data_IF_529454602113
#
_entry.id   IF_529454602113
#
_cell.length_a   1.000
_cell.length_b   1.000
_cell.length_c   1.000
_cell.angle_alpha   90.00
_cell.angle_beta   90.00
_cell.angle_gamma   90.00
#
_symmetry.space_group_name_H-M   'P 1'
#
loop_
_entity.id
_entity.type
_entity.pdbx_description
1 polymer ?
#
# COMPACT_ATOMS: atom_id res chain seq x y z
N UNK A 1 -20.85 -61.35 58.80
CA UNK A 1 -22.17 -60.68 58.67
C UNK A 1 -21.50 -59.29 57.81
N UNK A 2 -22.58 -59.11 56.25
CA UNK A 2 -22.64 -58.40 55.42
C UNK A 2 -21.02 -57.98 54.28
N UNK A 3 -21.23 -58.40 53.51
CA UNK A 3 -20.99 -58.19 52.19
C UNK A 3 -21.96 -57.65 51.13
N UNK A 4 -21.63 -56.68 50.75
CA UNK A 4 -22.16 -55.14 49.64
C UNK A 4 -20.76 -54.74 49.09
N UNK A 5 -20.61 -54.79 47.94
CA UNK A 5 -21.40 -55.01 46.72
C UNK A 5 -20.56 -54.20 45.21
N UNK A 6 -20.35 -54.47 44.55
CA UNK A 6 -19.60 -54.05 43.60
C UNK A 6 -20.60 -54.02 41.93
N UNK A 7 -20.98 -52.48 41.81
CA UNK A 7 -21.28 -52.12 40.49
C UNK A 7 -20.79 -51.70 39.64
N UNK A 8 -20.26 -52.43 38.62
CA UNK A 8 -19.45 -51.77 37.60
C UNK A 8 -20.85 -51.48 36.16
N UNK A 9 -20.67 -50.44 36.15
CA UNK A 9 -21.36 -49.90 35.30
C UNK A 9 -20.91 -49.94 33.82
N UNK A 10 -21.49 -50.46 32.78
CA UNK A 10 -20.88 -50.81 31.35
C UNK A 10 -21.19 -49.73 30.54
N UNK A 11 -20.50 -48.83 29.86
CA UNK A 11 -20.53 -47.90 29.17
C UNK A 11 -20.49 -48.30 27.81
N UNK A 12 -21.60 -48.25 26.72
CA UNK A 12 -21.86 -48.60 25.37
C UNK A 12 -21.00 -47.69 24.76
N UNK A 13 -19.98 -48.02 23.89
CA UNK A 13 -19.77 -46.98 23.09
C UNK A 13 -20.41 -47.55 21.70
N UNK A 14 -21.11 -46.84 20.92
CA UNK A 14 -22.22 -46.49 20.29
C UNK A 14 -20.83 -45.36 19.14
N UNK A 15 -20.54 -46.32 18.03
CA UNK A 15 -19.44 -45.56 17.15
C UNK A 15 -20.23 -45.08 15.83
N UNK A 16 -21.03 -43.96 15.70
CA UNK A 16 -21.33 -43.17 15.08
C UNK A 16 -20.39 -43.04 13.88
N UNK A 17 -20.63 -44.06 12.41
CA UNK A 17 -19.38 -43.80 11.41
C UNK A 17 -20.30 -42.74 10.56
N UNK A 18 -20.21 -41.36 10.49
CA UNK A 18 -20.51 -40.42 9.74
C UNK A 18 -19.11 -40.40 8.59
N UNK A 19 -19.08 -41.02 7.46
CA UNK A 19 -18.71 -40.81 6.38
C UNK A 19 -19.06 -39.13 5.84
N UNK A 20 -18.36 -38.11 6.34
CA UNK A 20 -18.09 -37.09 5.48
C UNK A 20 -17.45 -37.21 4.40
N UNK A 21 -18.39 -36.95 2.90
CA UNK A 21 -17.40 -36.67 2.12
C UNK A 21 -17.39 -35.02 2.45
N UNK A 22 -15.90 -34.84 2.67
CA UNK A 22 -15.73 -33.69 2.11
C UNK A 22 -15.36 -33.57 0.51
N UNK A 23 -16.11 -32.65 0.09
CA UNK A 23 -16.45 -32.16 -1.40
C UNK A 23 -15.04 -30.88 -1.16
N UNK A 24 -13.78 -31.27 -1.46
CA UNK A 24 -12.61 -30.99 -1.67
C UNK A 24 -12.58 -30.17 -2.58
N UNK A 25 -13.68 -29.26 -3.05
CA UNK A 25 -13.23 -28.30 -4.10
C UNK A 25 -12.23 -27.65 -3.52
N UNK A 26 -10.55 -27.68 -3.91
CA UNK A 26 -9.89 -26.67 -3.96
C UNK A 26 -10.52 -25.55 -4.70
N UNK A 27 -9.95 -24.05 -4.24
CA UNK A 27 -10.13 -23.23 -5.04
C UNK A 27 -9.62 -23.30 -6.24
N UNK A 28 -10.37 -22.72 -7.20
CA UNK A 28 -9.70 -23.15 -8.76
C UNK A 28 -8.36 -21.89 -8.64
N UNK A 29 -7.34 -22.44 -9.14
CA UNK A 29 -6.43 -21.24 -9.07
C UNK A 29 -6.69 -20.69 -10.57
N UNK A 30 -6.73 -18.99 -10.58
CA UNK A 30 -6.77 -18.34 -11.75
C UNK A 30 -5.58 -18.74 -12.69
N UNK A 31 -5.67 -18.20 -13.85
CA UNK A 31 -4.38 -18.69 -14.83
C UNK A 31 -3.18 -18.36 -14.41
N UNK A 32 -3.28 -16.79 -13.90
CA UNK A 32 -1.55 -16.33 -13.14
C UNK A 32 -1.62 -16.74 -12.26
N UNK A 33 -1.77 -17.50 -11.70
CA UNK A 33 -1.09 -18.04 -10.21
C UNK A 33 -0.80 -18.61 -9.97
N UNK A 34 0.74 -17.97 -9.44
CA UNK A 34 1.46 -19.43 -9.38
C UNK A 34 1.78 -19.84 -7.66
N UNK A 35 1.53 -21.25 -7.41
CA UNK A 35 1.22 -21.59 -6.01
C UNK A 35 3.57 -21.78 -5.73
N UNK A 36 4.01 -20.96 -4.50
CA UNK A 36 4.71 -21.36 -4.07
C UNK A 36 4.84 -21.63 -2.35
N UNK A 37 5.55 -22.68 -2.71
CA UNK A 37 5.11 -23.28 -1.10
C UNK A 37 6.63 -23.20 -0.50
N UNK A 38 6.00 -22.52 0.80
CA UNK A 38 7.19 -22.15 2.04
C UNK A 38 8.41 -23.17 1.99
N UNK A 39 7.63 -24.55 2.37
CA UNK A 39 8.96 -25.33 2.72
C UNK A 39 9.97 -25.96 1.53
N UNK A 40 9.49 -25.27 0.26
CA UNK A 40 10.43 -25.14 -0.91
C UNK A 40 11.69 -24.87 -1.08
N UNK A 41 11.71 -23.91 -0.27
CA UNK A 41 12.80 -23.03 -0.14
C UNK A 41 13.10 -22.23 1.42
N UNK A 42 12.57 -23.06 2.45
CA UNK A 42 12.87 -23.06 4.12
C UNK A 42 14.36 -23.97 4.14
N UNK A 43 14.77 -24.34 3.21
CA UNK A 43 15.88 -25.19 3.68
C UNK A 43 16.70 -25.48 1.99
N UNK A 44 17.73 -24.72 2.10
CA UNK A 44 18.78 -24.35 0.72
C UNK A 44 19.34 -25.53 0.18
N UNK A 45 20.28 -25.86 1.60
CA UNK A 45 21.17 -27.03 1.61
C UNK A 45 22.52 -26.41 1.15
N UNK A 46 23.58 -27.44 0.69
CA UNK A 46 25.16 -27.08 0.62
C UNK A 46 25.31 -26.53 -0.61
N UNK A 47 24.29 -26.76 -1.68
CA UNK A 47 24.86 -26.11 -2.69
C UNK A 47 23.64 -25.09 -2.89
N UNK A 48 22.86 -24.58 -2.16
CA UNK A 48 21.93 -23.46 -2.17
C UNK A 48 22.20 -22.19 -2.38
N UNK A 49 22.28 -21.06 -3.08
CA UNK A 49 22.41 -20.13 -3.07
C UNK A 49 21.89 -18.82 -2.23
N UNK A 50 22.14 -18.06 -1.69
CA UNK A 50 21.84 -16.78 -0.71
C UNK A 50 21.32 -16.25 -1.85
N UNK A 51 20.20 -15.52 -1.77
CA UNK A 51 19.62 -14.29 -2.59
C UNK A 51 20.46 -13.13 -2.58
N UNK A 52 21.62 -12.33 -3.41
CA UNK A 52 21.82 -11.32 -3.10
C UNK A 52 21.28 -10.38 -2.71
N UNK A 53 21.78 -8.93 -1.90
CA UNK A 53 21.52 -7.86 -1.36
C UNK A 53 20.99 -7.31 -2.84
N UNK A 54 19.42 -6.63 -2.67
CA UNK A 54 19.10 -5.35 -3.60
C UNK A 54 17.68 -6.01 -3.97
N UNK A 55 16.85 -4.96 -4.71
CA UNK A 55 16.32 -5.08 -5.90
C UNK A 55 16.49 -5.88 -7.06
N UNK A 56 17.50 -6.36 -7.23
CA UNK A 56 17.91 -6.57 -8.79
C UNK A 56 17.20 -7.91 -8.70
N UNK A 57 17.59 -8.82 -7.38
CA UNK A 57 17.41 -10.01 -7.10
C UNK A 57 15.84 -10.40 -6.23
N UNK A 58 14.82 -10.67 -7.29
CA UNK A 58 13.54 -10.92 -6.74
C UNK A 58 13.43 -12.35 -6.44
N UNK A 59 12.55 -12.70 -5.21
CA UNK A 59 12.09 -14.21 -5.04
C UNK A 59 10.84 -14.41 -6.29
N UNK A 60 11.63 -15.05 -7.49
CA UNK A 60 10.59 -16.18 -8.26
C UNK A 60 11.26 -17.11 -8.68
N UNK A 61 11.00 -18.45 -7.48
CA UNK A 61 12.20 -19.46 -7.79
C UNK A 61 11.07 -20.26 -8.87
N UNK A 62 9.99 -20.00 -9.58
CA UNK A 62 9.23 -20.82 -10.79
C UNK A 62 9.99 -19.88 -12.17
N UNK A 63 10.63 -18.78 -12.11
CA UNK A 63 10.95 -17.61 -13.18
C UNK A 63 10.01 -17.46 -13.97
N UNK A 64 8.92 -17.54 -13.27
CA UNK A 64 7.60 -16.86 -14.17
C UNK A 64 7.54 -15.39 -14.82
N UNK A 65 7.49 -15.51 -16.00
CA UNK A 65 7.31 -14.07 -16.56
C UNK A 65 6.21 -13.10 -15.80
N UNK A 66 6.71 -11.94 -15.20
CA UNK A 66 5.61 -10.75 -14.45
C UNK A 66 4.87 -10.22 -15.64
N UNK A 67 3.36 -10.02 -15.43
CA UNK A 67 3.15 -9.56 -14.22
C UNK A 67 2.11 -11.02 -13.87
N UNK A 68 2.18 -11.69 -12.45
CA UNK A 68 1.35 -12.99 -12.28
C UNK A 68 0.93 -12.78 -10.62
N UNK A 69 0.34 -14.07 -9.65
CA UNK A 69 -0.26 -13.58 -8.32
C UNK A 69 0.48 -15.08 -7.88
N UNK A 70 1.47 -14.24 -7.07
CA UNK A 70 2.36 -15.40 -6.56
C UNK A 70 2.10 -16.12 -5.10
N UNK A 71 1.14 -17.13 -4.91
CA UNK A 71 0.40 -17.51 -4.20
C UNK A 71 1.29 -18.20 -2.53
N UNK A 72 1.49 -17.90 -1.41
CA UNK A 72 2.24 -18.46 -0.50
C UNK A 72 1.30 -18.91 0.31
N UNK A 73 0.00 -19.33 1.18
CA UNK A 73 -0.71 -19.37 1.74
C UNK A 73 -2.27 -19.30 0.71
N UNK A 74 -2.83 -20.62 1.07
CA UNK A 74 -4.00 -21.07 0.16
C UNK A 74 -5.37 -20.05 0.70
N UNK A 75 -4.89 -19.44 1.69
CA UNK A 75 -5.83 -17.79 2.12
C UNK A 75 -6.11 -17.07 0.92
N UNK A 76 -4.60 -16.65 0.18
CA UNK A 76 -4.63 -15.40 -0.94
C UNK A 76 -5.66 -15.94 -2.03
N UNK A 77 -5.60 -17.29 -2.45
CA UNK A 77 -6.65 -18.10 -3.71
C UNK A 77 -8.01 -17.41 -3.04
N UNK A 78 -8.37 -18.15 -1.45
CA UNK A 78 -10.16 -17.83 -0.87
C UNK A 78 -10.48 -16.54 -0.85
N UNK A 79 -9.70 -15.55 -0.13
CA UNK A 79 -9.82 -14.66 0.92
C UNK A 79 -9.42 -12.92 -0.45
N UNK A 80 -8.28 -13.00 -1.17
CA UNK A 80 -8.14 -12.00 -1.54
C UNK A 80 -8.43 -12.14 -3.35
N UNK A 81 -8.15 -13.22 -3.83
CA UNK A 81 -8.04 -13.31 -5.33
C UNK A 81 -9.16 -13.93 -5.82
N UNK A 82 -9.79 -14.69 -5.44
CA UNK A 82 -11.40 -15.55 -5.86
C UNK A 82 -11.06 -15.76 -7.22
N UNK A 83 -12.10 -16.35 -7.93
CA UNK A 83 -11.86 -17.60 -8.78
C UNK A 83 -11.50 -17.21 -10.24
N UNK A 84 -11.96 -15.83 -10.57
CA UNK A 84 -11.70 -14.63 -11.87
C UNK A 84 -10.46 -13.91 -11.86
N UNK A 85 -9.65 -14.31 -10.82
CA UNK A 85 -8.86 -13.23 -10.67
C UNK A 85 -7.73 -13.05 -11.85
N UNK A 86 -7.58 -11.88 -11.76
CA UNK A 86 -6.34 -11.47 -12.91
C UNK A 86 -5.85 -10.10 -12.88
N UNK A 87 -4.39 -9.56 -13.53
CA UNK A 87 -3.40 -8.29 -13.40
C UNK A 87 -3.03 -8.36 -14.63
N UNK A 88 -3.44 -7.07 -15.02
CA UNK A 88 -3.34 -6.88 -16.56
C UNK A 88 -2.43 -5.15 -16.44
N UNK A 89 -1.47 -4.89 -17.37
CA UNK A 89 -1.10 -3.70 -17.63
C UNK A 89 -1.78 -2.70 -18.00
N UNK A 90 -1.89 -2.10 -17.79
CA UNK A 90 -2.97 -0.10 -18.10
C UNK A 90 -2.05 0.44 -19.12
N UNK A 91 -1.12 1.02 -18.26
CA UNK A 91 -0.46 1.95 -19.21
C UNK A 91 1.19 1.80 -18.73
N UNK A 92 1.86 2.30 -19.69
CA UNK A 92 2.94 1.74 -19.70
C UNK A 92 4.45 3.51 -20.20
N UNK A 93 5.50 3.67 -19.56
CA UNK A 93 6.64 4.78 -20.15
C UNK A 93 7.99 4.30 -19.03
N UNK A 94 8.77 3.78 -19.93
CA UNK A 94 10.30 3.43 -19.57
C UNK A 94 10.85 4.39 -19.88
N UNK A 95 10.79 5.70 -20.11
CA UNK A 95 11.29 6.93 -19.56
C UNK A 95 11.03 7.69 -18.67
N UNK A 96 10.07 7.88 -18.15
CA UNK A 96 9.35 8.13 -17.08
C UNK A 96 8.96 7.69 -15.69
N UNK A 97 8.86 7.71 -14.23
CA UNK A 97 8.65 7.35 -13.71
C UNK A 97 6.67 7.64 -13.15
N UNK A 98 6.08 8.03 -14.33
CA UNK A 98 4.79 8.65 -14.12
C UNK A 98 3.42 8.22 -13.04
N UNK A 99 3.74 6.92 -12.50
CA UNK A 99 3.00 6.11 -11.26
C UNK A 99 3.75 5.55 -10.47
N UNK A 100 4.09 6.58 -9.28
CA UNK A 100 4.38 6.44 -8.01
C UNK A 100 3.63 6.30 -7.07
N UNK A 101 3.06 7.59 -6.85
CA UNK A 101 1.98 7.89 -5.35
C UNK A 101 0.97 8.35 -5.34
N UNK A 102 0.46 8.79 -4.48
CA UNK A 102 -0.89 9.72 -4.24
C UNK A 102 -2.03 8.73 -4.85
N UNK A 103 -2.32 7.26 -5.14
CA UNK A 103 -3.45 6.86 -6.12
C UNK A 103 -4.69 6.98 -4.90
N UNK A 104 -5.42 7.72 -5.71
CA UNK A 104 -6.72 8.07 -5.45
C UNK A 104 -8.25 7.60 -6.62
N UNK A 105 -9.10 6.62 -5.74
CA UNK A 105 -10.00 6.69 -6.71
C UNK A 105 -11.39 7.41 -6.45
N UNK A 106 -11.92 8.18 -7.40
CA UNK A 106 -12.79 8.93 -7.13
C UNK A 106 -14.39 8.29 -7.50
N UNK A 107 -15.04 7.53 -7.07
CA UNK A 107 -16.02 7.31 -7.86
C UNK A 107 -17.21 7.82 -8.65
N UNK A 108 -17.67 8.86 -8.45
CA UNK A 108 -18.11 10.08 -8.85
C UNK A 108 -18.20 10.40 -10.77
N UNK A 109 -16.38 10.45 -10.84
CA UNK A 109 -15.86 9.90 -12.12
C UNK A 109 -15.74 8.77 -12.60
N UNK A 110 -15.43 7.77 -11.78
CA UNK A 110 -14.55 6.98 -12.03
C UNK A 110 -13.15 6.97 -12.60
N UNK A 111 -12.42 7.49 -11.98
CA UNK A 111 -10.97 7.92 -12.14
C UNK A 111 -10.69 7.56 -11.12
N UNK A 112 -8.76 6.61 -11.47
CA UNK A 112 -8.00 6.57 -10.69
C UNK A 112 -7.25 7.97 -11.26
N UNK A 113 -6.46 8.98 -9.78
CA UNK A 113 -5.67 10.28 -9.61
C UNK A 113 -4.28 9.59 -9.23
N UNK A 114 -3.09 10.02 -9.49
CA UNK A 114 -1.83 9.50 -8.97
C UNK A 114 -0.77 10.52 -9.54
N UNK A 115 0.22 10.80 -8.59
CA UNK A 115 1.37 11.62 -8.91
C UNK A 115 2.56 10.75 -9.18
N UNK A 116 3.86 11.36 -10.58
CA UNK A 116 4.73 10.94 -10.91
C UNK A 116 5.76 10.66 -9.60
N UNK A 117 6.98 10.54 -9.81
CA UNK A 117 8.29 10.27 -8.70
C UNK A 117 8.70 11.61 -8.43
N UNK A 118 9.04 11.69 -6.97
CA UNK A 118 9.43 13.19 -6.90
C UNK A 118 11.11 12.59 -6.72
N UNK A 119 11.69 13.18 -8.13
CA UNK A 119 13.01 13.16 -7.90
C UNK A 119 13.85 11.90 -8.68
N UNK A 120 14.75 11.34 -8.11
CA UNK A 120 15.39 9.99 -8.83
C UNK A 120 15.56 10.02 -10.32
N UNK A 121 15.91 9.15 -11.06
CA UNK A 121 16.89 9.31 -12.11
C UNK A 121 15.41 9.43 -13.43
N UNK A 122 14.15 8.65 -12.91
CA UNK A 122 13.36 8.48 -13.93
C UNK A 122 12.08 9.54 -13.40
N UNK A 123 12.20 10.06 -12.10
CA UNK A 123 11.12 11.02 -12.12
C UNK A 123 11.14 12.27 -12.72
N UNK A 124 11.70 12.90 -13.29
CA UNK A 124 11.79 14.00 -14.54
C UNK A 124 11.37 15.30 -13.47
N UNK A 125 11.18 15.10 -12.33
CA UNK A 125 11.49 16.32 -11.33
C UNK A 125 12.60 16.79 -10.14
N UNK A 126 12.95 18.00 -9.38
CA UNK A 126 13.65 18.44 -9.00
C UNK A 126 14.16 19.62 -8.26
N UNK A 127 14.72 19.91 -8.06
CA UNK A 127 14.69 21.54 -7.37
C UNK A 127 14.14 22.60 -8.30
N UNK A 128 14.47 22.14 -10.07
CA UNK A 128 14.04 23.88 -10.57
C UNK A 128 12.84 22.61 -11.42
N UNK A 129 11.61 21.61 -10.85
CA UNK A 129 10.91 21.38 -11.66
C UNK A 129 9.95 20.68 -10.89
N UNK A 130 8.68 20.33 -11.29
CA UNK A 130 7.90 20.35 -10.23
C UNK A 130 7.53 18.61 -10.47
N UNK A 131 6.58 17.66 -10.04
CA UNK A 131 6.35 16.60 -10.92
C UNK A 131 4.87 16.52 -11.52
N UNK A 132 4.55 15.43 -11.85
CA UNK A 132 3.17 15.46 -12.60
C UNK A 132 2.22 15.06 -11.68
N UNK A 133 0.91 15.51 -11.28
CA UNK A 133 -0.38 14.71 -11.53
C UNK A 133 -0.82 14.42 -12.63
N UNK A 134 -1.48 13.06 -12.60
CA UNK A 134 -2.21 12.92 -13.88
C UNK A 134 -3.52 11.79 -13.51
N UNK A 135 -4.32 11.61 -14.23
CA UNK A 135 -5.35 10.48 -14.29
C UNK A 135 -5.51 9.33 -15.08
N UNK A 136 -6.18 8.45 -14.50
CA UNK A 136 -6.41 7.36 -16.21
C UNK A 136 -7.92 7.24 -15.93
N UNK A 137 -8.87 7.16 -16.64
CA UNK A 137 -10.46 6.82 -16.71
C UNK A 137 -10.46 5.23 -16.57
N UNK A 138 -11.18 5.30 -15.98
CA UNK A 138 -11.57 3.68 -15.65
C UNK A 138 -12.54 2.97 -16.25
N UNK A 139 -13.72 3.89 -16.46
CA UNK A 139 -14.45 3.24 -17.90
C UNK A 139 -13.72 3.15 -19.45
N UNK A 140 -12.73 4.11 -19.72
CA UNK A 140 -11.66 3.30 -20.67
C UNK A 140 -11.20 2.27 -20.48
N UNK A 141 -10.69 1.87 -19.29
CA UNK A 141 -10.20 0.08 -19.35
C UNK A 141 -10.88 -0.56 -19.42
N UNK A 142 -12.21 -0.35 -18.72
CA UNK A 142 -13.59 -1.39 -19.16
C UNK A 142 -13.30 -1.67 -20.66
N UNK A 143 -14.01 -0.53 -21.46
CA UNK A 143 -13.79 -0.78 -22.63
C UNK A 143 -12.71 -1.23 -23.19
N UNK A 144 -11.57 -1.28 -23.15
CA UNK A 144 -10.54 -1.99 -23.28
C UNK A 144 -10.31 -3.25 -23.01
N UNK A 145 -10.48 -3.93 -21.57
CA UNK A 145 -10.73 -4.95 -21.94
C UNK A 145 -11.94 -5.88 -22.01
N UNK A 146 -13.24 -4.90 -22.18
CA UNK A 146 -14.26 -6.01 -23.38
C UNK A 146 -14.07 -5.94 -24.57
N UNK A 147 -12.92 -4.99 -25.37
CA UNK A 147 -12.45 -5.19 -27.03
C UNK A 147 -11.45 -5.87 -26.82
N UNK A 148 -10.52 -6.17 -25.87
CA UNK A 148 -9.00 -6.71 -26.75
C UNK A 148 -8.37 -7.73 -25.55
N UNK A 149 -9.49 -7.92 -24.37
CA UNK A 149 -9.52 -8.81 -23.41
C UNK A 149 -8.48 -8.25 -22.14
N UNK A 150 -8.05 -9.62 -21.47
CA UNK A 150 -6.90 -8.87 -20.42
C UNK A 150 -5.69 -9.87 -20.37
N UNK A 151 -4.88 -10.23 -21.71
CA UNK A 151 -3.69 -11.43 -21.82
C UNK A 151 -2.54 -10.31 -21.87
N UNK A 152 -3.22 -9.37 -22.51
CA UNK A 152 -2.12 -8.22 -22.98
C UNK A 152 -2.25 -6.82 -22.49
N UNK A 153 -0.87 -5.87 -22.28
CA UNK A 153 -1.16 -4.86 -22.11
C UNK A 153 -1.90 -3.56 -23.05
N UNK A 154 -2.93 -2.87 -22.17
CA UNK A 154 -4.28 -2.29 -22.77
C UNK A 154 -3.45 -1.29 -23.10
N UNK A 155 -2.63 -0.24 -22.99
CA UNK A 155 -2.08 1.32 -23.18
C UNK A 155 -2.88 2.50 -22.88
N UNK A 156 -3.71 2.21 -22.12
CA UNK A 156 -4.43 3.73 -21.78
C UNK A 156 -4.26 4.78 -21.50
N UNK A 157 -4.91 5.75 -21.93
CA UNK A 157 -4.77 7.28 -21.85
C UNK A 157 -4.07 7.83 -20.62
N UNK A 158 -2.88 8.39 -20.53
CA UNK A 158 -2.39 8.85 -18.71
C UNK A 158 -3.01 10.61 -19.11
N UNK A 159 -4.02 11.13 -18.54
CA UNK A 159 -3.93 11.97 -18.61
C UNK A 159 -3.33 13.60 -17.50
N UNK A 160 -2.35 14.40 -17.80
CA UNK A 160 -1.64 15.33 -16.61
C UNK A 160 -2.57 16.51 -16.25
N UNK A 161 -2.25 16.71 -15.10
CA UNK A 161 -3.24 18.07 -14.83
C UNK A 161 -2.10 19.34 -14.43
N UNK A 162 -2.72 20.08 -14.03
CA UNK A 162 -2.13 21.36 -13.47
C UNK A 162 -2.42 22.00 -12.27
N UNK A 163 -1.73 22.08 -11.44
CA UNK A 163 -2.02 22.91 -10.05
C UNK A 163 -1.30 24.23 -10.13
N UNK A 164 -1.87 25.00 -8.97
CA UNK A 164 -1.18 26.42 -9.05
C UNK A 164 -0.28 25.63 -8.23
N UNK A 165 0.98 26.66 -7.78
CA UNK A 165 2.46 26.67 -7.69
C UNK A 165 2.20 26.55 -5.61
N UNK A 166 1.22 26.34 -5.06
CA UNK A 166 0.93 25.79 -3.98
C UNK A 166 1.05 24.38 -3.46
N UNK A 167 0.99 23.73 -5.01
CA UNK A 167 1.26 22.14 -4.83
C UNK A 167 2.55 22.25 -5.21
N UNK A 168 2.81 20.85 -4.81
CA UNK A 168 4.47 21.36 -5.22
C UNK A 168 5.35 19.66 -4.40
N UNK A 169 5.71 18.74 -5.51
CA UNK A 169 6.30 17.63 -5.50
C UNK A 169 4.94 17.02 -4.33
N UNK A 170 3.91 16.51 -5.07
CA UNK A 170 2.82 16.03 -4.39
C UNK A 170 3.42 14.49 -4.21
N UNK A 171 3.39 13.94 -3.36
CA UNK A 171 3.75 12.71 -3.10
C UNK A 171 2.43 11.99 -2.55
N UNK A 172 2.43 11.56 -1.12
CA UNK A 172 0.94 10.57 -0.95
C UNK A 172 -0.26 11.66 -0.91
N UNK A 173 -1.92 10.87 -1.07
CA UNK A 173 -2.89 11.06 -1.38
C UNK A 173 -3.93 10.35 -0.91
N UNK A 174 -5.09 10.70 -0.44
CA UNK A 174 -5.94 9.61 0.23
C UNK A 174 -7.51 10.48 -0.30
N UNK A 175 -8.75 9.71 -0.19
CA UNK A 175 -10.32 10.13 -0.73
C UNK A 175 -10.88 9.61 -1.46
N UNK A 176 -11.79 10.11 -2.13
CA UNK A 176 -12.44 11.52 -2.18
C UNK A 176 -12.75 11.86 -0.60
N UNK A 177 -12.08 13.08 0.17
CA UNK A 177 -12.87 13.61 1.24
C UNK A 177 -13.64 14.62 1.07
N UNK A 178 -14.52 14.22 1.62
CA UNK A 178 -15.31 15.63 1.51
C UNK A 178 -15.81 15.83 -0.14
N UNK A 179 -15.84 14.98 -1.03
CA UNK A 179 -15.73 14.92 -2.59
C UNK A 179 -14.35 15.50 -2.90
N UNK A 180 -13.57 15.97 -2.62
CA UNK A 180 -11.77 16.40 -3.23
C UNK A 180 -10.68 15.45 -3.18
N UNK A 181 -9.70 15.46 -3.41
CA UNK A 181 -8.67 14.98 -3.42
C UNK A 181 -7.79 15.51 -2.06
N UNK A 182 -7.48 14.40 -0.89
CA UNK A 182 -6.57 15.47 0.03
C UNK A 182 -5.37 14.94 -0.59
N UNK A 183 -4.39 15.59 -0.97
CA UNK A 183 -2.91 15.46 -1.21
C UNK A 183 -2.32 15.90 -0.13
N UNK A 184 -1.22 15.52 -0.14
CA UNK A 184 0.32 15.73 0.58
C UNK A 184 1.16 15.76 -0.37
N UNK A 185 2.27 16.66 -0.17
CA UNK A 185 3.00 17.70 -0.98
C UNK A 185 4.40 18.00 -0.27
N UNK A 186 5.35 17.17 -0.70
CA UNK A 186 6.59 17.08 -0.11
C UNK A 186 7.25 18.31 -0.01
N UNK A 187 6.81 19.41 -0.79
CA UNK A 187 7.77 20.76 -1.47
C UNK A 187 8.75 20.77 -2.40
N UNK A 188 8.99 21.96 -2.40
CA UNK A 188 10.49 22.31 -3.23
C UNK A 188 11.45 23.35 -3.12
N UNK A 189 11.98 23.74 -2.95
CA UNK A 189 13.17 24.39 -2.32
C UNK A 189 12.70 25.26 -1.48
N UNK A 190 12.50 26.80 -1.59
CA UNK A 190 11.24 27.83 -0.52
C UNK A 190 10.03 27.20 -0.34
N UNK A 191 9.15 26.72 -1.56
CA UNK A 191 7.75 26.69 -1.48
C UNK A 191 8.11 25.46 -0.65
N UNK A 192 6.51 25.56 0.71
CA UNK A 192 6.80 24.44 1.62
C UNK A 192 5.64 23.23 1.21
N UNK A 193 6.28 22.21 2.28
CA UNK A 193 5.28 21.18 2.19
C UNK A 193 4.34 21.58 2.60
N UNK A 194 2.52 21.15 1.57
CA UNK A 194 1.62 21.34 1.99
C UNK A 194 0.58 20.11 2.19
N UNK A 195 -0.17 20.31 3.26
CA UNK A 195 -1.58 18.95 3.16
C UNK A 195 -2.67 20.12 2.44
N UNK A 196 -3.33 19.65 1.49
CA UNK A 196 -4.31 20.26 0.47
C UNK A 196 -5.30 19.62 0.15
N UNK A 197 -6.38 20.21 0.15
CA UNK A 197 -7.86 19.80 -0.94
C UNK A 197 -7.55 20.44 -1.95
N UNK A 198 -8.15 19.49 -3.29
CA UNK A 198 -8.13 19.83 -4.77
C UNK A 198 -9.33 18.97 -5.35
N UNK A 199 -10.19 19.99 -6.01
CA UNK A 199 -11.35 19.58 -6.81
C UNK A 199 -11.03 18.56 -7.72
N UNK A 200 -11.80 16.99 -7.82
CA UNK A 200 -11.18 16.27 -8.80
C UNK A 200 -11.46 16.69 -10.36
N UNK A 201 -12.34 18.00 -10.46
CA UNK A 201 -12.86 18.53 -11.69
C UNK A 201 -12.24 19.90 -11.81
N UNK A 202 -12.42 20.28 -12.89
CA UNK A 202 -11.52 21.18 -13.64
C UNK A 202 -12.51 22.81 -13.28
N UNK A 203 -12.13 24.12 -13.09
CA UNK A 203 -10.78 24.55 -12.85
C UNK A 203 -9.65 23.96 -11.93
N UNK A 204 -10.00 22.73 -10.92
CA UNK A 204 -9.25 21.85 -10.02
C UNK A 204 -8.86 23.00 -9.03
N UNK A 205 -10.02 23.74 -8.40
CA UNK A 205 -10.02 24.83 -7.58
C UNK A 205 -8.84 24.13 -5.83
N UNK A 206 -8.15 24.83 -5.71
CA UNK A 206 -7.26 23.98 -4.29
C UNK A 206 -7.21 25.21 -3.18
N UNK A 207 -6.94 24.53 -1.82
CA UNK A 207 -7.21 24.90 -0.82
C UNK A 207 -5.92 24.15 0.27
N UNK A 208 -5.35 25.03 0.36
CA UNK A 208 -4.33 24.53 1.23
C UNK A 208 -4.74 24.40 3.23
N UNK A 209 -4.59 23.46 3.87
CA UNK A 209 -4.71 23.27 5.43
C UNK A 209 -4.20 23.18 6.02
N UNK A 210 -2.74 22.97 5.78
CA UNK A 210 -1.53 23.10 6.74
C UNK A 210 -0.30 23.19 5.54
N UNK A 211 0.99 24.18 6.44
CA UNK A 211 2.11 23.80 5.33
C UNK A 211 3.11 24.10 6.57
N UNK A 212 2.85 24.35 7.70
CA UNK A 212 4.18 24.11 8.73
C UNK A 212 4.00 23.63 10.16
N UNK A 213 4.17 23.46 10.98
CA UNK A 213 4.29 23.10 12.36
C UNK A 213 4.82 24.13 13.72
N UNK A 214 3.93 25.21 14.06
CA UNK A 214 4.04 26.21 14.36
C UNK A 214 5.12 27.27 13.80
N UNK A 215 5.02 27.36 13.09
CA UNK A 215 6.13 28.12 11.92
C UNK A 215 7.49 27.55 11.54
N UNK A 216 7.91 26.48 12.02
CA UNK A 216 8.54 25.11 11.62
C UNK A 216 8.39 24.47 10.38
N UNK A 217 9.18 24.44 9.53
CA UNK A 217 8.87 24.06 8.05
C UNK A 217 8.98 21.97 8.12
N UNK A 218 8.23 21.58 7.90
CA UNK A 218 8.31 19.90 7.33
C UNK A 218 9.44 19.84 6.48
N UNK A 219 9.92 18.52 6.69
CA UNK A 219 10.62 17.99 5.96
C UNK A 219 10.42 17.81 4.66
N UNK A 220 9.46 16.75 4.38
CA UNK A 220 8.97 16.41 2.83
C UNK A 220 7.71 15.66 3.23
N UNK A 221 6.64 15.95 3.31
CA UNK A 221 5.47 15.19 3.73
C UNK A 221 5.13 14.09 2.93
N UNK A 222 4.79 12.66 2.87
CA UNK A 222 4.64 11.76 2.42
C UNK A 222 3.67 10.99 2.07
N UNK A 223 3.23 10.45 3.19
CA UNK A 223 1.75 9.82 3.12
C UNK A 223 0.85 10.23 4.29
N UNK A 224 -0.83 10.17 3.49
CA UNK A 224 -1.42 10.77 4.31
C UNK A 224 -2.93 9.60 4.43
N UNK A 225 -3.57 9.66 5.76
CA UNK A 225 -4.83 8.82 5.89
C UNK A 225 -6.27 9.67 7.24
N UNK A 226 -7.46 9.59 6.48
CA UNK A 226 -7.81 9.93 7.48
C UNK A 226 -8.85 9.09 8.37
N UNK A 227 -8.70 9.00 9.48
CA UNK A 227 -9.21 7.95 10.32
C UNK A 227 -10.50 7.91 10.17
N UNK A 228 -10.84 6.67 10.15
CA UNK A 228 -12.21 6.39 9.72
C UNK A 228 -13.81 6.98 10.66
N UNK A 229 -13.31 7.08 12.04
CA UNK A 229 -14.31 7.34 12.84
C UNK A 229 -14.15 9.11 13.40
N UNK A 230 -13.02 9.38 13.65
CA UNK A 230 -13.09 11.13 13.98
C UNK A 230 -13.09 11.87 12.88
N UNK A 231 -12.58 11.02 11.63
CA UNK A 231 -12.48 12.27 10.81
C UNK A 231 -11.13 13.15 10.94
N UNK A 232 -10.52 12.82 11.76
CA UNK A 232 -8.75 13.29 11.55
C UNK A 232 -8.10 12.92 10.90
N UNK A 233 -7.09 13.61 10.27
CA UNK A 233 -6.05 13.91 9.04
C UNK A 233 -4.52 13.02 9.75
N UNK A 234 -4.28 12.33 9.57
CA UNK A 234 -3.20 11.67 9.81
C UNK A 234 -2.17 11.81 8.80
N UNK A 235 -0.85 11.92 8.80
CA UNK A 235 0.35 12.11 7.70
C UNK A 235 1.47 11.81 8.03
N UNK A 236 2.50 11.20 7.84
CA UNK A 236 3.77 11.10 7.60
C UNK A 236 4.36 12.34 7.39
N UNK A 237 6.08 12.76 8.33
CA UNK A 237 6.96 13.51 7.79
C UNK A 237 8.40 12.95 7.61
N UNK A 238 8.59 13.01 6.67
CA UNK A 238 10.26 12.09 6.71
C UNK A 238 11.51 13.06 5.28
N UNK A 239 12.29 12.52 5.75
CA UNK A 239 13.38 13.25 4.85
C UNK A 239 13.86 12.74 3.39
N UNK A 240 13.00 12.59 2.79
CA UNK A 240 13.01 12.29 1.49
C UNK A 240 13.67 13.42 0.45
N UNK A 241 13.11 14.38 0.78
CA UNK A 241 13.20 15.46 -0.21
C UNK A 241 14.65 16.39 0.23
N UNK A 242 15.14 16.47 1.45
CA UNK A 242 16.34 16.33 1.45
C UNK A 242 17.53 15.26 0.85
N UNK A 243 17.22 13.93 0.85
CA UNK A 243 17.62 12.83 0.86
C UNK A 243 17.89 13.00 -0.83
N UNK A 244 16.86 13.69 -1.49
CA UNK A 244 16.47 13.42 -3.03
C UNK A 244 16.90 14.67 -3.57
N UNK A 245 17.65 15.91 -2.59
CA UNK A 245 17.73 17.12 -3.38
C UNK A 245 16.94 18.23 -3.19
N UNK A 246 15.68 18.48 -3.34
CA UNK A 246 15.26 19.07 -3.78
C UNK A 246 14.13 20.08 -2.43
N UNK A 247 14.88 19.48 -1.49
CA UNK A 247 14.42 20.98 -0.05
C UNK A 247 15.46 20.68 0.62
N UNK A 248 15.50 22.29 1.35
CA UNK A 248 16.67 22.08 2.42
C UNK A 248 16.90 21.30 3.45
N UNK A 249 17.85 21.35 4.10
CA UNK A 249 17.86 19.89 5.51
C UNK A 249 17.18 20.37 6.64
N UNK A 250 16.91 19.18 6.80
CA UNK A 250 15.41 19.13 7.67
C UNK A 250 15.94 19.63 9.23
N UNK A 251 14.70 20.32 9.96
CA UNK A 251 14.90 20.47 11.21
C UNK A 251 13.49 20.22 11.81
N UNK A 252 12.99 18.79 11.69
CA UNK A 252 11.96 17.94 12.50
C UNK A 252 12.65 16.60 12.51
N UNK A 253 12.52 15.72 13.51
CA UNK A 253 12.90 14.29 13.05
C UNK A 253 11.65 14.00 12.10
N UNK A 254 11.84 12.60 11.56
CA UNK A 254 11.23 11.89 10.97
C UNK A 254 9.56 11.10 11.98
N UNK A 255 8.95 11.87 11.77
CA UNK A 255 7.54 11.76 12.63
C UNK A 255 5.87 11.23 11.95
N UNK A 256 4.87 11.07 12.52
CA UNK A 256 3.59 10.56 12.44
C UNK A 256 2.56 11.59 12.88
N UNK A 257 2.09 12.35 11.98
CA UNK A 257 1.46 13.82 12.86
C UNK A 257 -0.31 13.51 12.67
N UNK A 258 -1.09 14.65 13.61
CA UNK A 258 -2.56 14.09 13.68
C UNK A 258 -3.19 15.78 12.88
N UNK A 259 -3.78 16.13 12.49
CA UNK A 259 -4.37 17.26 12.04
C UNK A 259 -5.93 17.30 12.09
N UNK A 260 -6.29 17.93 12.76
CA UNK A 260 -8.07 18.31 12.93
C UNK A 260 -8.03 19.66 11.92
N UNK A 261 -8.73 19.05 11.00
CA UNK A 261 -9.51 19.91 9.66
C UNK A 261 -9.88 20.74 10.03
N UNK A 262 -11.12 20.76 11.25
CA UNK A 262 -11.91 21.76 11.62
C UNK A 262 -10.87 22.97 12.23
N UNK A 263 -10.69 22.43 13.63
CA UNK A 263 -9.80 23.52 14.35
C UNK A 263 -8.18 23.50 13.96
N UNK A 264 -7.68 23.27 12.65
CA UNK A 264 -6.51 22.96 12.31
C UNK A 264 -5.55 22.58 13.52
N UNK A 265 -5.54 22.26 14.55
CA UNK A 265 -4.41 21.74 15.87
C UNK A 265 -3.95 20.66 15.51
N UNK A 266 -2.76 20.67 14.72
CA UNK A 266 -1.98 20.12 14.21
C UNK A 266 -1.00 19.35 15.64
N UNK A 267 -0.32 17.88 15.71
CA UNK A 267 0.28 17.67 16.79
C UNK A 267 0.93 16.33 16.47
N UNK A 268 2.08 15.70 16.89
CA UNK A 268 2.40 14.58 17.07
C UNK A 268 1.86 13.73 17.26
N UNK A 269 1.70 12.45 16.76
CA UNK A 269 1.09 11.34 17.49
C UNK A 269 2.19 9.80 17.72
N UNK A 270 3.40 9.97 17.10
CA UNK A 270 4.26 8.71 17.21
C UNK A 270 5.31 9.33 16.50
N UNK A 271 6.69 8.49 17.46
CA UNK A 271 7.94 8.75 16.70
C UNK A 271 8.77 7.73 16.39
N UNK A 272 10.44 7.81 16.28
CA UNK A 272 10.89 6.65 16.57
C UNK A 272 11.33 5.86 15.33
N UNK A 273 11.10 6.08 14.29
CA UNK A 273 11.14 5.86 12.95
C UNK A 273 12.47 6.32 12.36
N UNK A 274 13.10 5.18 11.21
CA UNK A 274 13.89 5.94 10.99
C UNK A 274 13.27 6.57 9.62
N UNK A 275 12.72 5.87 8.75
CA UNK A 275 11.66 6.69 7.20
C UNK A 275 10.46 6.39 7.67
N UNK A 276 9.25 7.11 8.08
CA UNK A 276 7.98 6.84 8.07
C UNK A 276 7.14 6.74 7.20
N UNK A 277 6.64 6.41 6.48
CA UNK A 277 6.07 5.96 4.82
C UNK A 277 4.98 5.74 5.17
N UNK A 278 4.01 5.20 4.26
CA UNK A 278 2.52 4.68 4.21
C UNK A 278 2.21 4.35 5.16
N UNK A 279 0.78 4.74 5.37
CA UNK A 279 -0.26 5.11 6.30
C UNK A 279 -1.36 4.58 6.00
N UNK A 280 -2.38 3.43 6.93
CA UNK A 280 -3.35 2.89 7.10
C UNK A 280 -4.44 2.88 8.31
N UNK A 281 -5.41 2.10 8.63
CA UNK A 281 -6.54 2.12 9.46
C UNK A 281 -7.11 1.06 9.14
N UNK A 282 -6.80 -0.11 10.49
CA UNK A 282 -8.09 -0.90 10.58
C UNK A 282 -9.64 -0.55 10.70
N UNK A 283 -10.45 -1.17 10.07
CA UNK A 283 -11.88 -0.86 9.52
C UNK A 283 -12.55 0.28 10.81
N UNK A 284 -12.20 -0.30 11.92
CA UNK A 284 -13.00 0.28 13.08
C UNK A 284 -11.57 1.53 13.65
N UNK A 285 -10.60 1.83 13.02
CA UNK A 285 -10.17 2.94 13.53
C UNK A 285 -8.80 2.70 14.83
N UNK A 286 -9.30 1.62 15.36
CA UNK A 286 -8.12 1.40 16.71
C UNK A 286 -6.79 0.63 16.45
N UNK A 287 -6.43 0.18 15.09
CA UNK A 287 -5.47 0.06 14.54
C UNK A 287 -4.50 0.80 13.00
N UNK A 288 -3.29 1.24 13.97
CA UNK A 288 -2.52 2.16 12.48
C UNK A 288 -1.51 1.44 12.44
N UNK A 289 -0.95 1.18 11.05
CA UNK A 289 -0.22 0.40 10.60
C UNK A 289 0.95 1.91 9.76
N UNK A 290 2.04 1.53 9.73
CA UNK A 290 3.25 2.48 9.65
C UNK A 290 4.41 1.81 9.01
N UNK A 291 4.61 1.88 7.50
CA UNK A 291 5.45 1.36 7.03
C UNK A 291 6.89 2.23 7.63
N UNK A 292 7.96 1.85 7.65
CA UNK A 292 9.49 2.25 7.93
C UNK A 292 10.17 1.44 6.99
N UNK A 293 11.00 2.59 6.34
CA UNK A 293 11.56 2.68 4.89
C UNK A 293 13.37 2.64 5.27
N UNK A 294 13.36 2.21 6.51
CA UNK A 294 14.83 3.24 6.93
C UNK A 294 15.51 2.48 5.99
N UNK A 295 15.86 1.01 5.46
CA UNK A 295 16.95 0.51 4.30
C UNK A 295 17.12 1.01 3.53
N UNK A 296 16.08 2.36 2.66
CA UNK A 296 16.33 3.45 1.35
C UNK A 296 16.74 4.47 1.86
N UNK A 297 18.05 4.60 1.71
CA UNK A 297 18.73 5.96 2.02
C UNK A 297 18.85 7.10 0.87
N UNK A 298 18.14 6.85 -0.46
CA UNK A 298 18.03 7.65 -1.49
C UNK A 298 19.28 7.45 -2.57
N UNK A 299 20.08 9.05 -2.81
CA UNK A 299 20.92 8.91 -2.97
C UNK A 299 22.17 7.72 -2.89
N UNK A 300 22.12 8.08 -1.23
CA UNK A 300 23.20 6.76 -1.01
C UNK A 300 23.19 5.38 -0.62
N UNK A 301 21.92 4.73 -1.34
CA UNK A 301 21.62 3.83 -2.02
C UNK A 301 21.08 2.86 -1.03
N UNK A 302 21.56 1.56 -0.66
CA UNK A 302 20.40 0.80 0.27
C UNK A 302 21.25 0.13 1.66
N UNK A 303 20.70 0.15 2.62
CA UNK A 303 21.77 -0.34 3.36
C UNK A 303 20.59 -1.63 4.15
N UNK A 304 20.15 -3.02 4.16
CA UNK A 304 19.85 -4.14 4.40
C UNK A 304 19.61 -4.05 6.01
N UNK A 305 20.83 -3.51 6.56
CA UNK A 305 20.17 -3.77 7.89
C UNK A 305 19.63 -2.87 8.56
N UNK A 306 18.80 -2.00 8.17
CA UNK A 306 17.94 -1.43 8.69
C UNK A 306 16.86 -1.44 8.16
N UNK A 307 15.63 -0.98 8.93
CA UNK A 307 13.93 -1.19 8.47
C UNK A 307 13.31 -1.33 7.41
N UNK A 308 13.17 -2.41 6.74
CA UNK A 308 11.73 -2.76 5.97
C UNK A 308 10.79 -3.11 6.04
N UNK A 309 10.30 -2.78 7.13
CA UNK A 309 9.17 -2.92 8.40
C UNK A 309 7.95 -1.98 8.39
N UNK A 310 6.95 -3.04 8.39
CA UNK A 310 5.87 -2.64 8.85
C UNK A 310 5.32 -2.64 9.94
N UNK A 311 5.15 -1.80 11.09
CA UNK A 311 5.06 -1.59 12.28
C UNK A 311 3.64 -1.09 12.63
N UNK A 312 2.58 -1.96 13.35
CA UNK A 312 1.30 -1.64 14.07
C UNK A 312 1.50 -0.78 15.34
N UNK A 313 0.08 -0.17 15.51
CA UNK A 313 0.54 0.65 16.79
C UNK A 313 -1.69 1.03 17.15
N UNK A 314 -1.48 0.48 18.43
CA UNK A 314 -2.66 0.44 19.21
C UNK A 314 -3.03 2.60 19.19
N UNK A 315 -4.38 2.55 18.52
CA UNK A 315 -4.79 4.49 18.62
C UNK A 315 -5.55 4.39 20.01
N UNK A 316 -4.70 5.38 20.59
CA UNK A 316 -5.57 5.59 21.83
C UNK A 316 -7.08 5.96 22.02
N UNK A 317 -8.36 5.17 21.96
CA UNK A 317 -9.73 6.12 22.00
C UNK A 317 -9.78 7.56 22.55
N UNK A 318 -8.86 8.20 23.55
CA UNK A 318 -8.94 9.26 24.09
C UNK A 318 -7.84 10.29 23.35
N UNK A 319 -6.69 10.07 22.69
CA UNK A 319 -6.38 11.58 22.64
C UNK A 319 -5.57 11.33 20.95
N UNK A 320 -6.11 9.42 20.26
CA UNK A 320 -5.86 9.35 19.27
C UNK A 320 -4.04 9.49 18.93
N UNK A 321 -3.57 8.98 20.03
CA UNK A 321 -2.13 9.04 20.18
C UNK A 321 -1.68 7.23 19.64
N UNK A 322 -0.67 7.07 18.68
CA UNK A 322 -0.08 5.61 18.40
C UNK A 322 0.54 4.90 19.73
N UNK A 323 0.12 3.99 20.62
CA UNK A 323 0.76 3.00 21.10
C UNK A 323 0.88 1.84 21.07
N UNK A 324 1.59 0.96 21.86
CA UNK A 324 1.96 -0.50 21.97
C UNK A 324 2.48 -1.19 20.24
N UNK A 325 3.75 0.15 19.64
CA UNK A 325 4.44 -0.16 18.65
C UNK A 325 4.84 -1.62 18.43
N UNK A 326 4.42 -2.39 17.68
CA UNK A 326 4.98 -3.74 17.41
C UNK A 326 4.91 -4.12 15.74
N UNK A 327 6.05 -5.25 15.32
CA UNK A 327 6.37 -5.39 14.36
C UNK A 327 4.95 -5.81 13.62
N UNK A 328 4.80 -5.66 12.79
CA UNK A 328 3.74 -6.16 11.97
C UNK A 328 4.16 -7.32 10.66
N UNK A 329 4.88 -6.54 9.87
CA UNK A 329 5.96 -7.97 8.81
C UNK A 329 6.81 -6.95 8.48
N UNK A 330 8.01 -7.87 8.17
CA UNK A 330 9.08 -7.41 7.48
C UNK A 330 9.07 -8.06 5.76
N UNK A 331 9.61 -7.17 4.99
CA UNK A 331 9.27 -7.36 3.62
C UNK A 331 10.56 -8.24 3.39
N UNK A 332 10.85 -9.02 2.15
CA UNK A 332 11.48 -10.44 1.97
C UNK A 332 12.22 -9.04 0.41
N UNK A 333 11.99 -8.55 -0.36
CA UNK A 333 12.03 -7.29 -1.02
C UNK A 333 12.09 -6.00 -1.33
N UNK A 334 12.95 -5.33 -1.35
CA UNK A 334 12.52 -3.64 -0.94
C UNK A 334 12.23 -3.31 0.35
N UNK A 335 11.59 -2.43 0.50
CA UNK A 335 10.86 -1.88 1.39
C UNK A 335 9.29 -1.74 1.06
N UNK A 336 8.60 -1.74 2.23
CA UNK A 336 7.34 -1.64 2.06
C UNK A 336 6.79 0.14 2.24
N UNK A 337 6.20 0.60 1.23
CA UNK A 337 5.93 2.06 0.98
C UNK A 337 4.68 1.86 1.44
N UNK A 338 3.81 2.29 0.14
CA UNK A 338 2.21 2.94 0.50
C UNK A 338 1.64 1.75 1.02
N UNK A 339 0.78 1.94 2.05
CA UNK A 339 -0.31 1.03 2.95
C UNK A 339 -2.00 1.21 2.43
N UNK A 340 -2.62 0.16 2.32
CA UNK A 340 -3.90 -0.25 2.35
C UNK A 340 -4.51 -1.34 3.18
N UNK A 341 -5.53 -1.36 3.86
CA UNK A 341 -5.97 -2.49 4.51
C UNK A 341 -7.78 -2.62 4.31
N UNK A 342 -8.03 -3.56 3.69
CA UNK A 342 -8.82 -4.48 3.11
C UNK A 342 -10.44 -4.64 4.16
N UNK A 343 -11.21 -4.78 3.49
CA UNK A 343 -12.65 -4.92 4.42
C UNK A 343 -12.46 -6.44 5.66
N UNK A 344 -11.62 -7.03 5.51
CA UNK A 344 -11.41 -8.50 6.40
C UNK A 344 -9.82 -8.05 7.25
N UNK A 345 -9.23 -7.37 7.28
CA UNK A 345 -8.30 -7.04 7.95
C UNK A 345 -6.92 -6.94 6.83
N UNK A 346 -6.59 -7.61 6.09
CA UNK A 346 -5.52 -7.84 5.58
C UNK A 346 -5.14 -6.47 4.93
N UNK A 347 -3.15 -6.59 4.95
CA UNK A 347 -2.51 -5.59 5.16
C UNK A 347 -1.95 -5.63 3.64
N UNK A 348 -1.82 -4.74 2.94
CA UNK A 348 -1.06 -4.23 1.59
C UNK A 348 -0.02 -3.28 1.92
N UNK A 349 0.75 -3.75 0.74
CA UNK A 349 2.05 -2.60 0.57
C UNK A 349 2.85 -3.17 -0.59
N UNK A 350 2.99 -1.66 -0.41
CA UNK A 350 3.93 -1.56 -1.95
C UNK A 350 5.22 -1.68 -1.46
N UNK A 351 5.75 -3.09 -2.63
CA UNK A 351 7.26 -3.31 -2.38
C UNK A 351 8.08 -3.24 -3.60
N UNK A 352 9.29 -4.02 -3.42
CA UNK A 352 10.55 -4.18 -4.50
C UNK A 352 9.85 -4.67 -5.86
N UNK A 353 9.28 -5.90 -5.83
CA UNK A 353 8.62 -6.81 -6.50
C UNK A 353 7.32 -6.99 -6.66
N UNK A 354 6.39 -5.75 -6.07
CA UNK A 354 5.29 -5.56 -6.67
C UNK A 354 4.48 -5.33 -5.39
N UNK A 355 3.13 -5.52 -5.36
CA UNK A 355 2.39 -5.50 -3.10
C UNK A 355 2.12 -6.74 -2.90
N UNK A 356 2.82 -7.21 -1.50
CA UNK A 356 2.62 -7.41 -0.74
C UNK A 356 1.23 -7.52 0.36
N UNK A 357 0.83 -9.17 0.90
CA UNK A 357 -0.55 -8.84 1.25
C UNK A 357 0.02 -10.11 2.54
N UNK A 358 -0.35 -9.20 3.45
CA UNK A 358 -0.11 -10.35 4.90
C UNK A 358 -1.61 -10.31 5.41
N UNK A 359 -2.16 -11.15 5.88
CA UNK A 359 -3.47 -11.40 7.16
C UNK A 359 -3.88 -10.46 8.00
N UNK A 360 -4.38 -10.71 9.05
CA UNK A 360 -4.47 -9.71 10.44
C UNK A 360 -3.35 -10.30 11.08
N UNK A 361 -2.93 -10.88 11.08
CA UNK A 361 -1.73 -11.62 12.15
C UNK A 361 -0.09 -11.16 11.66
N UNK A 362 -0.25 -11.18 10.07
CA UNK A 362 1.28 -10.63 9.62
C UNK A 362 1.86 -11.40 8.94
N UNK A 363 1.03 -12.86 8.85
CA UNK A 363 1.16 -13.88 7.70
C UNK A 363 0.90 -13.23 6.48
N UNK A 364 2.46 -13.82 5.71
CA UNK A 364 2.30 -13.36 4.14
C UNK A 364 1.51 -14.11 3.37
N UNK A 365 0.50 -13.63 2.79
CA UNK A 365 -0.68 -14.54 2.02
C UNK A 365 0.09 -15.28 0.26
N UNK A 366 0.43 -13.85 -0.13
CA UNK A 366 0.60 -13.54 -1.81
C UNK A 366 1.09 -12.33 -1.93
N UNK A 367 1.40 -12.16 -3.04
CA UNK A 367 1.75 -10.90 -3.72
C UNK A 367 1.61 -11.10 -5.45
N UNK A 368 0.63 -10.01 -5.82
CA UNK A 368 0.94 -9.51 -7.30
C UNK A 368 1.99 -8.91 -7.61
N UNK A 369 2.72 -9.83 -8.22
CA UNK A 369 4.25 -9.75 -8.63
C UNK A 369 3.96 -9.06 -9.70
N UNK A 370 5.13 -8.00 -9.92
CA UNK A 370 5.03 -7.06 -11.59
C UNK A 370 6.29 -7.05 -11.74
N UNK A 371 7.32 -7.69 -11.17
CA UNK A 371 8.40 -7.79 -11.25
C UNK A 371 9.62 -6.48 -11.41
N UNK A 372 9.45 -5.27 -10.73
CA UNK A 372 9.75 -4.21 -9.86
C UNK A 372 8.92 -3.84 -9.16
N UNK A 373 9.48 -2.64 -8.60
CA UNK A 373 8.72 -1.37 -7.29
C UNK A 373 7.61 -1.40 -7.81
N UNK A 374 6.86 -1.94 -6.57
CA UNK A 374 5.30 -1.04 -7.02
C UNK A 374 5.23 0.05 -5.38
N UNK A 375 5.38 1.62 -5.50
CA UNK A 375 5.30 2.21 -4.84
C UNK A 375 3.81 2.51 -4.09
N UNK A 376 2.62 2.28 -5.06
CA UNK A 376 1.46 2.78 -3.75
C UNK A 376 0.68 1.74 -4.32
N UNK A 377 -0.42 1.55 -3.80
CA UNK A 377 -1.75 1.13 -4.33
C UNK A 377 -3.62 1.58 -4.10
N UNK A 378 -4.51 1.45 -4.70
CA UNK A 378 -5.22 1.48 -4.17
C UNK A 378 -6.99 0.94 -5.13
N UNK A 379 -7.84 0.31 -3.89
CA UNK A 379 -9.11 -0.23 -4.27
C UNK A 379 -9.55 0.47 -4.94
N UNK A 380 -10.33 0.13 -5.86
CA UNK A 380 -11.38 0.69 -7.03
C UNK A 380 -12.54 -0.17 -6.39
N UNK A 381 -14.02 0.36 -7.52
CA UNK A 381 -15.33 -0.49 -7.75
C UNK A 381 -15.40 -1.87 -8.02
N UNK A 382 -15.62 -2.77 -7.40
CA UNK A 382 -15.72 -3.84 -7.74
C UNK A 382 -14.85 -4.97 -7.75
N UNK A 383 -13.58 -4.72 -6.98
CA UNK A 383 -12.96 -5.71 -6.08
C UNK A 383 -11.70 -5.17 -7.88
N UNK A 384 -11.27 -4.28 -8.08
CA UNK A 384 -9.99 -3.30 -8.94
C UNK A 384 -9.23 -3.07 -7.90
N UNK A 385 -8.29 -3.66 -8.16
CA UNK A 385 -6.92 -3.17 -7.10
C UNK A 385 -5.76 -2.47 -8.12
N UNK A 386 -5.61 -1.26 -8.00
CA UNK A 386 -5.15 -0.44 -8.96
C UNK A 386 -3.40 0.04 -8.41
N UNK A 387 -2.53 -0.49 -9.35
CA UNK A 387 -0.65 -0.92 -8.65
C UNK A 387 -0.05 0.69 -9.33
N UNK A 388 0.29 1.17 -8.64
CA UNK A 388 1.47 2.49 -8.99
C UNK A 388 2.89 1.15 -9.23
N UNK A 389 3.81 1.59 -10.26
CA UNK A 389 4.91 0.86 -10.51
C UNK A 389 5.76 1.53 -11.35
N UNK A 390 6.43 2.53 -11.25
CA UNK A 390 7.08 3.66 -11.65
C UNK A 390 6.79 3.91 -12.85
N UNK A 391 7.15 3.46 -13.53
CA UNK A 391 7.18 3.33 -15.06
C UNK A 391 5.57 2.61 -15.56
N UNK A 392 4.74 1.82 -14.65
CA UNK A 392 3.76 1.49 -15.33
C UNK A 392 2.43 1.56 -14.39
N UNK A 393 0.91 1.10 -14.79
CA UNK A 393 -0.28 1.01 -13.98
C UNK A 393 -0.51 -0.36 -13.71
N UNK A 394 -0.63 -0.92 -13.25
CA UNK A 394 -1.56 -2.10 -13.30
C UNK A 394 -2.99 -2.43 -12.82
N UNK A 395 -4.07 -3.29 -13.31
CA UNK A 395 -4.97 -3.43 -12.62
C UNK A 395 -5.09 -4.86 -12.31
N UNK A 396 -5.18 -5.29 -10.76
CA UNK A 396 -5.33 -6.84 -10.74
C UNK A 396 -7.12 -6.47 -10.25
N UNK A 397 -7.71 -7.94 -10.65
CA UNK A 397 -9.39 -7.91 -10.34
C UNK A 397 -8.82 -8.99 -9.24
N UNK A 398 -10.04 -9.14 -8.58
CA UNK A 398 -9.48 -9.67 -7.17
C UNK A 398 -11.13 -10.07 -6.23
N UNK A 399 -11.11 -10.59 -5.53
CA UNK A 399 -12.19 -11.11 -4.52
C UNK A 399 -12.35 -10.15 -3.72
N UNK A 400 -11.33 -9.76 -2.58
CA UNK A 400 -11.62 -8.83 -1.73
C UNK A 400 -11.78 -7.64 -2.24
N UNK A 401 -11.91 -6.81 -1.35
CA UNK A 401 -12.38 -5.57 -1.11
C UNK A 401 -12.18 -4.52 -0.33
N UNK A 402 -11.97 -3.41 -0.57
CA UNK A 402 -10.99 -2.31 0.11
C UNK A 402 -11.84 -1.62 1.22
N UNK A 403 -10.96 -1.11 2.13
CA UNK A 403 -12.29 -0.19 2.99
C UNK A 403 -12.58 1.00 2.12
N UNK A 404 -13.96 1.98 2.29
CA UNK A 404 -14.35 3.23 2.05
C UNK A 404 -13.85 3.93 2.03
N UNK A 405 -12.63 5.16 1.65
CA UNK A 405 -11.72 5.91 1.90
C UNK A 405 -12.71 7.38 1.45
N UNK A 406 -14.18 7.11 0.97
CA UNK A 406 -14.69 8.37 0.81
C UNK A 406 -15.78 8.74 2.45
N UNK A 407 -14.93 9.65 2.34
CA UNK A 407 -15.09 10.69 4.47
C UNK A 407 -15.97 11.67 4.35
#
# INVERSE_FOLDING_TARGET
MIALGFAAMAAAYFVYGQSVSASSTQPRMPAQAVLLEPSSFAVLGNEGLFRPAGNEHLLNPTNTTPPFLQVFHKAFLSDILGPDAFIVELASNDTFAFAHEAPIWVPDTNRLYFSSNNGGRLGNSGLEKNNVVSFIDLDEVQREIAANGKEEALNVAVTPLSFPDSIQMTNGGTGPHQGTLLLVNSGRGLFPPTIALVDPNPPHNTTVLLDNFFGRQFNALNDVKVHPRSKNIFFTDVTYGPLLGFRPPPHLPNQVYRLDPKTKAVRVVADGFDKCNGIAFSADGRTAYIADTGSHEGLKGVDETRPATIYAFDVDPRTEAFINRRVFAFVDTGVPDGIQVDRRGNVYSGCGDGVHVWDPMGTLLGKFFVGQVAANMVFAADGNLLILAETKVFLAKIGARGQSLVT
#
